data_IF_155953172198
#
_entry.id   IF_155953172198
#
_cell.length_a   1.000
_cell.length_b   1.000
_cell.length_c   1.000
_cell.angle_alpha   90.00
_cell.angle_beta   90.00
_cell.angle_gamma   90.00
#
_symmetry.space_group_name_H-M   'P 1'
#
loop_
_entity.id
_entity.type
_entity.pdbx_description
1 polymer ?
#
# COMPACT_ATOMS: atom_id res chain seq x y z
N UNK A 1 14.20 0.07 -2.79
CA UNK A 1 13.74 -0.94 -4.27
C UNK A 1 14.14 -1.86 -3.70
N UNK A 2 12.84 -3.00 -4.41
CA UNK A 2 12.60 -3.93 -4.84
C UNK A 2 13.65 -5.02 -5.27
N UNK A 3 14.05 -6.14 -4.38
CA UNK A 3 15.44 -7.10 -5.11
C UNK A 3 14.92 -8.43 -5.77
N UNK A 4 15.78 -9.04 -5.52
CA UNK A 4 15.24 -10.47 -5.79
C UNK A 4 14.60 -11.27 -5.48
N UNK A 5 14.66 -11.32 -4.57
CA UNK A 5 13.06 -11.89 -3.08
C UNK A 5 11.94 -11.30 -3.87
N UNK A 6 11.77 -10.45 -3.90
CA UNK A 6 10.52 -9.46 -4.42
C UNK A 6 9.99 -10.23 -5.84
N UNK A 7 11.21 -10.32 -6.75
CA UNK A 7 11.04 -10.87 -8.45
C UNK A 7 10.57 -12.06 -7.93
N UNK A 8 11.16 -13.51 -7.35
CA UNK A 8 10.73 -14.19 -6.85
C UNK A 8 9.21 -14.42 -6.38
N UNK A 9 9.08 -13.82 -5.60
CA UNK A 9 7.58 -13.82 -4.89
C UNK A 9 6.48 -13.15 -6.10
N UNK A 10 6.81 -11.90 -6.96
CA UNK A 10 6.43 -11.92 -7.85
C UNK A 10 6.06 -13.16 -8.73
N UNK A 11 6.95 -13.83 -9.15
CA UNK A 11 6.61 -15.34 -10.04
C UNK A 11 5.97 -15.99 -9.42
N UNK A 12 6.05 -16.44 -8.38
CA UNK A 12 4.95 -17.22 -7.40
C UNK A 12 3.77 -16.96 -7.51
N UNK A 13 2.85 -15.38 -7.12
CA UNK A 13 1.50 -14.49 -7.10
C UNK A 13 1.30 -15.31 -8.68
N UNK A 14 2.12 -14.67 -9.51
CA UNK A 14 1.59 -14.85 -10.75
C UNK A 14 1.62 -16.49 -11.28
N UNK A 15 2.11 -17.30 -11.07
CA UNK A 15 2.07 -18.76 -11.43
C UNK A 15 0.84 -19.36 -10.20
N UNK A 16 0.49 -18.70 -9.10
CA UNK A 16 -1.00 -18.73 -8.30
C UNK A 16 -2.18 -18.37 -9.64
N UNK A 17 -2.16 -17.45 -9.85
CA UNK A 17 -2.97 -16.59 -10.75
C UNK A 17 -2.98 -17.33 -12.15
N UNK A 18 -2.26 -17.91 -12.55
CA UNK A 18 -2.29 -18.77 -13.81
C UNK A 18 -3.05 -20.33 -13.48
N UNK A 19 -2.79 -20.75 -11.97
CA UNK A 19 -3.38 -22.18 -11.76
C UNK A 19 -4.87 -21.53 -11.50
N UNK A 20 -5.29 -20.28 -10.89
CA UNK A 20 -6.75 -20.06 -11.09
C UNK A 20 -7.46 -20.47 -12.27
N UNK A 21 -6.50 -19.39 -13.24
CA UNK A 21 -7.25 -19.55 -14.52
C UNK A 21 -7.02 -20.98 -15.47
N UNK A 22 -6.85 -21.67 -15.12
CA UNK A 22 -6.66 -23.09 -15.32
C UNK A 22 -8.06 -23.82 -14.26
N UNK A 23 -8.09 -23.47 -13.60
CA UNK A 23 -9.23 -23.69 -12.12
C UNK A 23 -10.39 -22.98 -13.05
N UNK A 24 -10.79 -22.43 -13.21
CA UNK A 24 -11.84 -21.05 -13.65
C UNK A 24 -12.16 -21.88 -15.19
N UNK A 25 -11.21 -22.07 -16.75
CA UNK A 25 -11.79 -22.85 -17.36
C UNK A 25 -11.42 -24.33 -17.45
N UNK A 26 -10.94 -25.12 -16.27
CA UNK A 26 -11.86 -26.40 -16.50
C UNK A 26 -10.46 -27.49 -17.15
N UNK A 27 -9.36 -26.85 -17.48
CA UNK A 27 -8.91 -27.08 -18.58
C UNK A 27 -7.07 -26.87 -18.45
N UNK A 28 -6.35 -27.60 -18.65
CA UNK A 28 -4.87 -27.85 -18.04
C UNK A 28 -4.36 -27.06 -19.81
N UNK A 29 -3.32 -26.08 -20.05
CA UNK A 29 -2.84 -25.61 -21.41
C UNK A 29 -1.34 -25.80 -21.85
N UNK A 30 -1.58 -26.19 -22.82
CA UNK A 30 0.31 -27.05 -23.16
C UNK A 30 1.06 -25.34 -23.77
N UNK A 31 1.82 -25.29 -22.66
CA UNK A 31 2.60 -23.86 -22.84
C UNK A 31 4.01 -24.42 -23.71
N UNK A 32 4.95 -23.43 -23.78
CA UNK A 32 5.86 -23.66 -24.61
C UNK A 32 7.21 -23.49 -23.53
N UNK A 33 6.59 -23.19 -22.27
CA UNK A 33 7.66 -23.16 -21.19
C UNK A 33 6.99 -22.99 -19.65
N UNK A 34 7.54 -23.48 -19.08
CA UNK A 34 6.75 -23.11 -17.63
C UNK A 34 6.74 -21.45 -17.33
N UNK A 35 7.96 -20.90 -17.66
CA UNK A 35 8.08 -19.27 -17.71
C UNK A 35 6.62 -18.85 -18.07
N UNK A 36 5.91 -18.93 -19.11
CA UNK A 36 4.88 -18.82 -19.89
C UNK A 36 3.29 -19.01 -18.96
N UNK A 37 3.95 -19.91 -17.68
CA UNK A 37 2.68 -19.89 -16.58
C UNK A 37 2.95 -17.97 -15.79
N UNK A 38 3.90 -18.05 -15.86
CA UNK A 38 4.47 -16.72 -14.70
C UNK A 38 4.09 -15.57 -15.35
N UNK A 39 4.40 -15.74 -16.73
CA UNK A 39 3.83 -14.37 -18.11
C UNK A 39 2.64 -14.44 -17.31
N UNK A 40 1.75 -14.56 -18.10
CA UNK A 40 -0.05 -14.90 -18.33
C UNK A 40 -0.01 -14.77 -16.73
N UNK A 41 0.00 -15.41 -15.81
CA UNK A 41 -0.16 -15.12 -14.61
C UNK A 41 -0.37 -13.68 -13.88
N UNK A 42 1.38 -12.86 -14.45
CA UNK A 42 1.44 -11.39 -14.46
C UNK A 42 0.69 -10.89 -15.24
N UNK A 43 -0.22 -11.05 -16.30
CA UNK A 43 -1.21 -10.38 -16.51
C UNK A 43 -2.38 -9.99 -16.28
N UNK A 44 -3.21 -11.22 -15.25
CA UNK A 44 -4.43 -11.57 -14.59
C UNK A 44 -3.73 -10.74 -13.16
N UNK A 45 -2.95 -11.36 -12.31
CA UNK A 45 -2.31 -10.25 -11.15
C UNK A 45 -2.59 -8.77 -11.54
N UNK A 46 -1.86 -7.95 -12.49
CA UNK A 46 -2.01 -6.35 -12.98
C UNK A 46 -3.19 -5.82 -13.14
N UNK A 47 -3.90 -6.96 -13.90
CA UNK A 47 -5.50 -6.37 -14.11
C UNK A 47 -6.61 -6.29 -13.30
N UNK A 48 -6.26 -7.14 -12.09
CA UNK A 48 -7.14 -7.40 -11.07
C UNK A 48 -6.59 -5.66 -10.18
N UNK A 49 -5.71 -5.61 -9.79
CA UNK A 49 -4.70 -4.73 -9.24
C UNK A 49 -4.98 -3.35 -9.76
N UNK A 50 -5.22 -2.84 -11.07
CA UNK A 50 -5.21 -1.58 -11.61
C UNK A 50 -6.72 -1.66 -12.01
N UNK A 51 -7.36 -2.52 -12.50
CA UNK A 51 -8.81 -1.86 -12.77
C UNK A 51 -9.85 -2.92 -11.99
N UNK A 52 -9.02 -3.36 -10.63
CA UNK A 52 -10.44 -3.76 -9.84
C UNK A 52 -11.60 -4.76 -10.11
N UNK A 53 -10.73 -5.80 -11.38
CA UNK A 53 -11.84 -7.15 -12.27
C UNK A 53 -11.34 -8.04 -10.91
N UNK A 54 -12.15 -8.49 -10.56
CA UNK A 54 -11.79 -10.14 -9.47
C UNK A 54 -12.27 -11.36 -10.41
N UNK A 55 -13.29 -11.21 -11.06
CA UNK A 55 -13.57 -12.31 -11.72
C UNK A 55 -12.41 -12.59 -13.14
N UNK A 56 -11.72 -14.26 -13.40
CA UNK A 56 -10.82 -14.17 -14.30
C UNK A 56 -11.63 -14.04 -15.71
N UNK A 57 -13.21 -14.70 -16.27
CA UNK A 57 -13.59 -14.00 -16.91
C UNK A 57 -13.47 -12.83 -17.79
N UNK A 58 -14.01 -12.34 -16.98
CA UNK A 58 -13.89 -10.39 -17.04
C UNK A 58 -12.92 -10.23 -17.67
N UNK A 59 -11.46 -10.62 -17.03
CA UNK A 59 -10.13 -10.46 -17.13
C UNK A 59 -9.71 -10.63 -18.57
N UNK A 60 -10.05 -11.86 -18.82
CA UNK A 60 -9.96 -13.04 -20.18
C UNK A 60 -10.51 -12.39 -21.21
N UNK A 61 -12.10 -11.29 -20.94
CA UNK A 61 -12.46 -10.17 -21.95
C UNK A 61 -11.93 -9.23 -22.81
N UNK A 62 -11.35 -8.67 -21.63
CA UNK A 62 -10.44 -7.98 -21.85
C UNK A 62 -8.62 -7.73 -22.58
N UNK A 63 -8.29 -9.41 -22.40
CA UNK A 63 -6.95 -9.62 -22.65
C UNK A 63 -6.75 -9.66 -24.27
N UNK A 64 -6.12 -8.70 -25.10
CA UNK A 64 -5.52 -9.10 -26.43
C UNK A 64 -4.38 -9.00 -27.12
N UNK A 65 -3.24 -9.84 -26.26
CA UNK A 65 -1.99 -10.06 -26.65
C UNK A 65 -2.37 -11.47 -27.34
N UNK A 66 -1.44 -11.40 -28.23
CA UNK A 66 -1.78 -12.39 -29.38
C UNK A 66 -1.72 -13.65 -28.94
N UNK A 67 -0.03 -14.03 -28.11
CA UNK A 67 0.37 -15.41 -27.79
C UNK A 67 -1.00 -16.02 -26.93
N UNK A 68 -0.88 -15.07 -26.02
CA UNK A 68 -1.99 -15.18 -24.70
C UNK A 68 -3.16 -16.08 -25.54
N UNK A 69 -4.24 -14.91 -26.06
CA UNK A 69 -5.25 -15.57 -27.05
C UNK A 69 -5.12 -17.01 -27.85
N UNK A 70 -3.72 -16.96 -28.65
CA UNK A 70 -3.48 -17.92 -29.47
C UNK A 70 -3.48 -19.48 -28.29
N UNK A 71 -2.77 -19.18 -27.01
CA UNK A 71 -2.85 -20.50 -26.98
C UNK A 71 -3.84 -21.11 -25.40
N UNK A 72 -4.38 -19.92 -25.04
CA UNK A 72 -6.18 -19.57 -24.22
C UNK A 72 -7.12 -20.34 -24.80
N UNK A 73 -7.01 -19.51 -26.05
CA UNK A 73 -8.68 -19.42 -27.42
C UNK A 73 -8.27 -20.63 -28.49
N UNK A 74 -6.92 -20.50 -29.12
CA UNK A 74 -6.95 -20.97 -30.31
C UNK A 74 -7.01 -19.78 -31.32
N UNK A 75 -6.86 -18.72 -30.79
CA UNK A 75 -6.91 -17.82 -31.82
C UNK A 75 -5.70 -16.76 -31.63
N UNK A 76 -5.31 -16.17 -32.54
CA UNK A 76 -3.98 -15.37 -32.93
C UNK A 76 -4.49 -13.82 -33.87
N UNK A 77 -5.44 -13.45 -33.25
CA UNK A 77 -5.81 -12.04 -33.67
C UNK A 77 -4.50 -10.73 -33.46
N UNK A 78 -4.05 -9.89 -34.52
CA UNK A 78 -3.23 -8.62 -34.09
C UNK A 78 -3.30 -7.85 -32.93
N UNK A 79 -2.62 -7.89 -32.21
CA UNK A 79 -2.64 -7.01 -30.85
C UNK A 79 -2.05 -5.10 -31.27
N UNK A 80 -1.82 -5.24 -32.09
CA UNK A 80 -0.88 -3.37 -32.53
C UNK A 80 -0.19 -3.28 -31.04
N UNK A 81 0.51 -4.29 -31.02
CA UNK A 81 1.27 -3.75 -29.41
C UNK A 81 0.51 -3.58 -27.75
N UNK A 82 -0.52 -3.36 -28.01
CA UNK A 82 -2.20 -3.43 -26.91
C UNK A 82 -2.04 -5.05 -26.44
N UNK A 83 -1.83 -4.74 -25.17
CA UNK A 83 -2.04 -6.71 -24.13
C UNK A 83 -3.55 -6.58 -23.58
N UNK A 84 -3.52 -5.42 -23.62
CA UNK A 84 -5.17 -5.22 -22.73
C UNK A 84 -5.74 -3.89 -23.04
N UNK A 85 -7.01 -4.28 -23.26
CA UNK A 85 -8.06 -2.83 -23.40
C UNK A 85 -9.44 -2.94 -22.56
N UNK A 86 -9.27 -1.94 -21.81
CA UNK A 86 -10.17 -1.52 -20.16
C UNK A 86 -10.86 -0.73 -20.30
N UNK A 87 -12.13 -0.13 -20.67
CA UNK A 87 -13.18 0.64 -20.51
C UNK A 87 -13.58 0.92 -19.44
N UNK A 88 -13.34 1.75 -18.60
CA UNK A 88 -13.43 1.80 -17.04
C UNK A 88 -14.78 3.55 -16.96
N UNK A 89 -16.46 2.38 -16.92
CA UNK A 89 -17.24 3.73 -17.21
C UNK A 89 -17.59 4.52 -15.97
N UNK A 90 -16.48 3.97 -14.71
CA UNK A 90 -17.07 4.95 -13.92
C UNK A 90 -15.86 6.51 -13.47
N UNK A 91 -14.90 5.96 -14.35
CA UNK A 91 -13.79 7.20 -14.47
C UNK A 91 -14.18 7.65 -15.81
N UNK A 92 -14.91 7.28 -16.42
CA UNK A 92 -14.53 7.62 -17.91
C UNK A 92 -13.30 7.67 -18.86
N UNK A 93 -12.28 6.39 -18.64
CA UNK A 93 -11.00 6.39 -19.37
C UNK A 93 -10.92 5.01 -19.76
N UNK A 94 -10.37 5.33 -21.11
CA UNK A 94 -10.02 3.79 -22.14
C UNK A 94 -8.64 3.46 -21.64
N UNK A 95 -8.68 2.35 -21.32
CA UNK A 95 -7.30 2.15 -20.13
C UNK A 95 -6.22 1.12 -21.59
N UNK A 96 -5.61 1.63 -22.29
CA UNK A 96 -4.40 0.44 -23.06
C UNK A 96 -3.51 0.12 -21.97
N UNK A 97 -3.39 -1.21 -22.28
CA UNK A 97 -2.34 -2.15 -21.18
C UNK A 97 -0.94 -2.65 -22.30
N UNK A 98 0.09 -2.44 -22.02
CA UNK A 98 1.53 -2.81 -22.63
C UNK A 98 2.34 -3.68 -21.53
N UNK A 99 1.94 -5.38 -21.07
CA UNK A 99 2.88 -5.60 -20.56
C UNK A 99 4.13 -6.24 -20.67
N UNK A 100 5.09 -6.19 -19.63
CA UNK A 100 6.48 -6.33 -20.20
C UNK A 100 6.90 -7.06 -19.32
N UNK A 101 7.52 -8.54 -19.93
CA UNK A 101 7.98 -9.75 -18.17
C UNK A 101 8.97 -10.06 -19.04
N UNK A 102 10.17 -9.67 -17.74
CA UNK A 102 11.41 -10.64 -18.03
C UNK A 102 11.21 -11.68 -17.26
N UNK A 103 12.15 -12.94 -17.88
CA UNK A 103 12.37 -14.07 -16.87
C UNK A 103 13.08 -14.38 -15.56
N UNK A 104 13.90 -13.31 -16.20
CA UNK A 104 15.38 -13.11 -15.20
C UNK A 104 15.47 -11.82 -14.54
N UNK A 105 15.93 -11.70 -13.17
CA UNK A 105 16.25 -10.57 -12.61
C UNK A 105 17.37 -10.12 -12.71
N UNK A 106 17.17 -8.83 -13.03
CA UNK A 106 18.34 -7.62 -13.71
C UNK A 106 18.41 -6.54 -12.99
N UNK A 107 18.77 -6.04 -11.93
CA UNK A 107 18.61 -4.48 -11.23
C UNK A 107 18.82 -3.62 -12.29
N UNK A 108 19.75 -3.47 -13.08
CA UNK A 108 20.07 -2.53 -14.42
C UNK A 108 19.33 -2.64 -15.04
N UNK A 109 17.97 -2.91 -15.80
CA UNK A 109 17.26 -3.04 -16.17
C UNK A 109 16.48 -1.93 -16.36
N UNK A 110 15.14 -1.92 -17.25
CA UNK A 110 14.55 -1.11 -17.81
C UNK A 110 13.59 -1.33 -18.96
N UNK A 111 12.53 -0.64 -18.74
CA UNK A 111 11.72 -0.87 -20.29
C UNK A 111 12.17 0.24 -21.36
N UNK A 112 12.33 0.53 -22.14
CA UNK A 112 12.49 0.94 -23.24
C UNK A 112 11.49 1.78 -24.25
N UNK A 113 11.89 2.84 -24.82
CA UNK A 113 10.88 3.47 -25.41
C UNK A 113 10.23 3.31 -26.74
N UNK A 114 10.83 2.52 -27.26
CA UNK A 114 10.44 1.86 -28.43
C UNK A 114 9.41 0.92 -27.87
N UNK A 115 8.93 0.21 -26.98
CA UNK A 115 7.61 -0.72 -26.48
C UNK A 115 6.49 0.76 -26.61
N UNK A 116 6.39 1.49 -26.00
CA UNK A 116 5.32 2.63 -26.07
C UNK A 116 4.82 3.05 -27.34
N UNK A 117 5.59 2.57 -28.32
CA UNK A 117 5.13 3.34 -29.81
C UNK A 117 4.55 2.31 -30.62
N UNK A 118 4.43 1.33 -29.97
CA UNK A 118 3.90 -0.26 -30.14
C UNK A 118 2.44 0.31 -30.50
N UNK A 119 2.01 0.92 -29.38
CA UNK A 119 0.20 1.43 -29.10
C UNK A 119 -0.03 2.19 -30.19
N UNK A 120 1.08 2.67 -30.57
CA UNK A 120 0.59 4.58 -31.44
C UNK A 120 -0.13 3.39 -32.73
N UNK A 121 0.16 2.31 -33.43
CA UNK A 121 -0.49 2.14 -33.83
C UNK A 121 -1.75 1.67 -34.29
N UNK A 122 -2.27 1.27 -33.22
CA UNK A 122 -3.69 0.64 -32.57
C UNK A 122 -4.48 1.99 -32.79
N UNK A 123 -3.62 3.11 -31.43
CA UNK A 123 -4.22 4.86 -31.65
C UNK A 123 -4.55 5.27 -32.82
N UNK A 124 -3.74 5.00 -33.89
CA UNK A 124 -4.12 5.61 -35.04
C UNK A 124 -5.19 5.38 -35.59
N UNK A 125 -5.47 3.92 -35.77
CA UNK A 125 -6.48 3.01 -36.06
C UNK A 125 -7.55 3.26 -35.51
N UNK A 126 -8.07 3.68 -34.16
CA UNK A 126 -8.75 4.29 -33.72
C UNK A 126 -9.24 5.72 -33.98
N UNK A 127 -8.25 6.31 -33.76
CA UNK A 127 -8.88 7.84 -33.82
C UNK A 127 -9.12 8.02 -35.77
N UNK A 128 -8.46 7.44 -36.63
CA UNK A 128 -8.67 7.44 -38.12
C UNK A 128 -9.86 6.34 -38.40
N UNK A 129 -10.71 5.77 -37.36
CA UNK A 129 -11.67 4.62 -37.52
C UNK A 129 -11.78 4.19 -38.44
N UNK A 130 -9.99 3.39 -38.71
CA UNK A 130 -9.89 2.07 -39.73
C UNK A 130 -9.31 0.95 -39.25
N UNK A 131 -10.12 0.25 -38.82
CA UNK A 131 -10.27 -1.21 -38.25
C UNK A 131 -9.90 -2.25 -39.15
N UNK A 132 -9.71 -1.84 -40.59
CA UNK A 132 -9.55 -3.03 -41.60
C UNK A 132 -8.73 -4.12 -41.46
N UNK A 133 -7.22 -3.86 -40.99
CA UNK A 133 -6.11 -4.39 -40.51
C UNK A 133 -6.44 -5.29 -39.20
N UNK A 134 -7.44 -5.11 -38.57
CA UNK A 134 -7.43 -5.98 -37.07
C UNK A 134 -8.76 -6.99 -37.59
N UNK A 135 -8.83 -7.68 -36.31
CA UNK A 135 -9.86 -8.72 -36.69
C UNK A 135 -9.67 -9.32 -35.15
N UNK A 136 -11.15 -10.00 -34.73
CA UNK A 136 -11.42 -11.00 -34.04
C UNK A 136 -11.65 -9.91 -32.53
N UNK A 137 -11.44 -10.61 -31.45
CA UNK A 137 -11.53 -9.47 -30.09
C UNK A 137 -10.92 -7.92 -30.02
N UNK A 138 -9.93 -7.93 -30.10
CA UNK A 138 -9.14 -6.70 -30.36
C UNK A 138 -10.06 -5.93 -31.50
N UNK A 139 -10.75 -6.15 -32.35
CA UNK A 139 -11.55 -5.70 -33.32
C UNK A 139 -12.81 -5.31 -32.71
N UNK A 140 -13.05 -6.31 -32.05
CA UNK A 140 -14.47 -5.50 -31.23
C UNK A 140 -13.98 -4.66 -30.17
N UNK A 141 -13.14 -4.97 -29.56
CA UNK A 141 -12.63 -3.55 -28.09
C UNK A 141 -12.78 -2.87 -28.70
N UNK A 142 -12.03 -2.39 -29.88
CA UNK A 142 -11.69 -0.97 -30.59
C UNK A 142 -12.71 -0.07 -31.05
N UNK A 143 -13.67 -1.29 -31.70
CA UNK A 143 -15.41 -0.54 -31.90
C UNK A 143 -15.73 -0.23 -31.01
N UNK A 144 -15.80 -0.56 -29.25
CA UNK A 144 -16.58 0.06 -28.62
C UNK A 144 -16.03 1.25 -27.85
N UNK A 145 -14.70 0.88 -28.01
CA UNK A 145 -13.84 2.50 -27.75
C UNK A 145 -13.76 3.59 -28.72
N UNK A 146 -14.10 3.45 -30.11
CA UNK A 146 -14.88 4.55 -30.78
C UNK A 146 -15.69 4.64 -30.75
N UNK A 147 -16.49 4.00 -30.47
CA UNK A 147 -18.56 3.86 -30.04
C UNK A 147 -18.26 5.33 -28.49
N UNK A 148 -17.31 4.97 -27.98
CA UNK A 148 -17.33 6.02 -26.52
C UNK A 148 -16.90 7.46 -26.68
N UNK A 149 -15.63 7.41 -27.89
CA UNK A 149 -14.95 8.34 -28.24
C UNK A 149 -15.96 9.39 -29.19
N UNK A 150 -16.96 8.22 -29.38
CA UNK A 150 -17.79 9.60 -30.58
C UNK A 150 -19.24 9.77 -29.87
N UNK A 151 -18.72 9.40 -28.88
CA UNK A 151 -19.98 9.29 -27.74
C UNK A 151 -20.60 11.09 -27.30
N UNK A 152 -21.88 11.36 -26.43
CA UNK A 152 -21.61 12.79 -25.74
C UNK A 152 -20.24 12.66 -24.73
N UNK A 153 -20.38 11.44 -24.20
CA UNK A 153 -19.32 11.79 -22.66
C UNK A 153 -18.25 12.03 -23.20
N UNK A 154 -17.37 12.66 -22.33
CA UNK A 154 -15.86 12.94 -22.31
C UNK A 154 -14.77 12.17 -21.77
N UNK A 155 -14.38 11.36 -22.70
CA UNK A 155 -13.11 10.12 -22.89
C UNK A 155 -12.17 10.49 -22.84
N UNK A 156 -11.09 9.90 -21.39
CA UNK A 156 -9.67 10.16 -21.52
C UNK A 156 -9.31 8.82 -21.73
N UNK A 157 -7.92 9.15 -22.62
CA UNK A 157 -7.24 7.94 -22.76
C UNK A 157 -6.06 7.56 -21.77
N UNK A 158 -5.73 6.76 -21.69
CA UNK A 158 -4.92 5.91 -20.54
C UNK A 158 -3.81 4.89 -21.29
N UNK A 159 -2.64 5.00 -21.35
CA UNK A 159 -1.70 3.93 -21.23
C UNK A 159 -0.75 3.40 -20.06
N UNK A 160 -1.08 2.21 -19.52
CA UNK A 160 -0.40 1.77 -18.81
C UNK A 160 1.03 1.11 -19.19
N UNK A 161 2.18 1.28 -19.08
CA UNK A 161 3.00 0.52 -18.98
C UNK A 161 4.30 0.05 -18.43
N UNK A 162 3.51 -1.67 -18.16
CA UNK A 162 3.91 -2.18 -17.08
C UNK A 162 4.70 -3.45 -17.10
N UNK A 163 6.16 -3.57 -16.68
CA UNK A 163 6.94 -4.54 -16.61
C UNK A 163 7.45 -4.85 -15.32
N UNK A 164 8.18 -6.10 -14.60
CA UNK A 164 8.70 -6.58 -13.73
C UNK A 164 9.96 -5.99 -13.63
N UNK A 165 10.97 -5.15 -14.31
CA UNK A 165 11.69 -4.53 -14.05
C UNK A 165 12.11 -3.58 -13.12
N UNK A 166 13.15 -3.12 -12.19
CA UNK A 166 13.34 -2.29 -11.48
C UNK A 166 13.46 -0.39 -11.73
N UNK A 167 14.03 -0.39 -13.16
CA UNK A 167 14.18 0.85 -14.12
C UNK A 167 12.56 1.06 -14.19
N UNK A 168 12.50 2.33 -14.25
CA UNK A 168 10.90 3.01 -14.76
C UNK A 168 10.87 3.66 -16.34
N UNK A 169 10.02 3.78 -16.68
CA UNK A 169 10.05 4.01 -18.18
C UNK A 169 10.24 5.68 -18.23
N UNK A 170 11.13 6.40 -18.81
CA UNK A 170 11.05 7.88 -18.81
C UNK A 170 9.47 8.35 -19.39
N UNK A 171 8.93 8.80 -18.61
CA UNK A 171 7.28 8.78 -19.10
C UNK A 171 7.52 10.63 -19.51
N UNK A 172 8.93 11.59 -19.55
CA UNK A 172 8.84 12.83 -20.11
C UNK A 172 9.62 12.66 -20.92
N UNK A 173 10.01 11.59 -21.53
CA UNK A 173 10.68 11.79 -22.82
C UNK A 173 9.96 12.39 -24.36
N UNK A 174 10.69 12.97 -25.24
CA UNK A 174 9.90 13.48 -26.26
C UNK A 174 8.62 13.16 -26.76
N UNK A 175 9.11 11.44 -27.18
CA UNK A 175 8.48 10.91 -27.68
C UNK A 175 6.88 10.55 -27.30
N UNK A 176 6.79 10.43 -25.73
CA UNK A 176 5.37 10.10 -24.97
C UNK A 176 5.32 11.67 -24.68
N UNK A 177 5.59 12.58 -24.42
CA UNK A 177 4.96 13.79 -25.00
C UNK A 177 4.91 14.22 -26.42
N UNK A 178 5.27 13.32 -27.28
CA UNK A 178 4.23 13.31 -28.78
C UNK A 178 3.09 12.42 -28.79
N UNK A 179 2.82 11.27 -28.50
CA UNK A 179 1.84 10.68 -28.15
C UNK A 179 0.70 11.24 -27.17
N UNK A 180 1.06 12.05 -25.83
CA UNK A 180 -0.02 12.81 -25.44
C UNK A 180 -0.32 13.70 -25.71
N UNK A 181 0.51 14.80 -26.64
CA UNK A 181 0.08 16.01 -27.69
C UNK A 181 -0.73 15.71 -28.99
N UNK A 182 -0.53 14.24 -29.32
CA UNK A 182 -0.99 13.80 -30.92
C UNK A 182 -2.65 13.30 -30.45
N UNK A 183 -2.72 12.50 -29.58
CA UNK A 183 -3.88 11.49 -29.15
C UNK A 183 -4.36 11.46 -27.65
N UNK A 184 -4.18 13.02 -26.94
CA UNK A 184 -4.11 12.83 -25.35
C UNK A 184 -4.32 11.73 -24.77
N UNK A 185 -3.40 10.87 -25.06
CA UNK A 185 -2.95 9.34 -24.37
C UNK A 185 -2.02 10.10 -23.35
N UNK A 186 -2.52 9.61 -22.15
CA UNK A 186 -2.14 9.85 -21.03
C UNK A 186 -1.32 8.22 -21.18
N UNK A 187 -0.14 8.91 -19.94
CA UNK A 187 1.25 7.36 -19.82
C UNK A 187 1.21 7.04 -18.53
N UNK A 188 1.30 6.32 -17.87
CA UNK A 188 1.46 5.44 -16.68
C UNK A 188 2.42 4.80 -16.47
N UNK A 189 3.51 4.66 -15.65
CA UNK A 189 4.60 3.54 -15.93
C UNK A 189 4.39 2.69 -14.73
N UNK A 190 4.55 1.40 -14.51
CA UNK A 190 4.38 0.31 -13.40
C UNK A 190 5.60 -0.59 -13.61
N UNK A 191 6.50 -0.23 -12.15
CA UNK A 191 7.92 -1.40 -12.35
C UNK A 191 7.70 -2.08 -11.43
N UNK A 192 8.66 -2.86 -10.50
CA UNK A 192 8.86 -3.98 -10.04
C UNK A 192 8.34 -2.96 -8.74
N UNK A 193 9.16 -2.01 -8.56
CA UNK A 193 9.00 -1.45 -6.94
C UNK A 193 7.66 -1.22 -7.10
N UNK A 194 6.92 -0.33 -7.81
CA UNK A 194 5.40 -0.52 -7.39
C UNK A 194 4.75 -1.58 -7.69
N UNK A 195 4.29 -2.42 -7.60
CA UNK A 195 3.83 -3.81 -8.26
C UNK A 195 4.50 -4.62 -6.84
N UNK A 196 5.33 -4.91 -6.14
CA UNK A 196 5.97 -4.68 -4.91
C UNK A 196 4.73 -4.23 -3.97
N UNK A 197 4.45 -2.73 -3.84
CA UNK A 197 3.73 -2.36 -3.24
C UNK A 197 2.40 -2.84 -3.41
N UNK A 198 1.56 -2.58 -4.07
CA UNK A 198 0.15 -3.82 -4.79
C UNK A 198 0.32 -5.28 -4.24
N UNK A 199 1.31 -6.30 -4.30
CA UNK A 199 1.69 -7.11 -3.46
C UNK A 199 1.88 -7.19 -1.60
N UNK A 200 2.39 -6.13 -1.75
CA UNK A 200 2.58 -5.74 0.33
C UNK A 200 1.78 -6.11 1.10
N UNK A 201 2.06 -7.14 1.93
CA UNK A 201 1.18 -7.00 3.42
C UNK A 201 1.43 -5.92 4.07
N UNK A 202 1.76 -5.04 3.46
CA UNK A 202 1.83 -3.64 5.09
C UNK A 202 0.80 -3.37 4.46
N UNK A 203 0.42 -2.58 5.47
CA UNK A 203 -1.22 -2.07 5.68
C UNK A 203 -0.90 -0.67 4.71
N UNK A 204 -2.07 -0.30 3.91
CA UNK A 204 -2.32 0.83 3.00
C UNK A 204 -2.00 2.26 4.40
N UNK A 205 -1.24 3.03 4.01
CA UNK A 205 -0.67 4.17 4.43
C UNK A 205 -1.53 5.09 5.37
N UNK A 206 -1.24 5.10 6.93
CA UNK A 206 -2.04 5.76 7.57
C UNK A 206 -1.32 7.43 8.04
N UNK A 207 -2.21 8.09 7.61
CA UNK A 207 -2.10 9.57 8.02
C UNK A 207 -3.15 9.98 8.97
N UNK A 208 -2.32 11.05 9.34
CA UNK A 208 -2.93 12.12 10.46
C UNK A 208 -2.58 13.50 10.74
N UNK A 209 -3.58 14.14 11.09
CA UNK A 209 -3.29 15.70 11.48
C UNK A 209 -3.27 15.84 13.22
N UNK A 210 -2.53 16.93 13.49
CA UNK A 210 -2.32 17.08 14.85
C UNK A 210 -2.22 18.64 15.23
N UNK A 211 -2.58 19.49 16.16
CA UNK A 211 -2.79 20.77 15.88
C UNK A 211 -2.59 21.46 17.51
N UNK A 212 -1.19 21.59 17.83
CA UNK A 212 -0.63 21.55 19.14
C UNK A 212 -0.10 22.62 19.90
N UNK A 213 -0.37 23.02 20.58
CA UNK A 213 0.54 24.39 21.35
C UNK A 213 1.91 24.03 21.07
N UNK A 214 2.80 25.15 20.80
CA UNK A 214 4.10 25.30 20.22
C UNK A 214 5.46 24.81 21.36
N UNK A 215 4.39 25.35 22.96
CA UNK A 215 5.25 24.84 23.90
C UNK A 215 4.87 22.95 24.20
N UNK A 216 4.21 22.46 23.67
CA UNK A 216 3.99 21.32 23.53
C UNK A 216 4.70 20.19 22.75
N UNK A 217 5.38 21.14 22.10
CA UNK A 217 6.59 20.67 20.53
C UNK A 217 7.94 20.92 21.45
N UNK A 218 9.07 19.98 21.06
CA UNK A 218 9.90 20.30 21.17
C UNK A 218 11.03 19.62 20.03
N UNK A 219 10.84 20.34 18.78
CA UNK A 219 11.81 20.10 17.55
C UNK A 219 13.41 19.16 17.90
N UNK A 220 13.40 18.07 17.22
CA UNK A 220 15.00 17.63 17.06
C UNK A 220 15.60 17.50 15.73
N UNK A 221 16.67 17.49 15.29
CA UNK A 221 17.53 17.45 14.12
C UNK A 221 18.78 17.33 14.59
N UNK A 222 19.16 15.82 13.67
CA UNK A 222 20.66 15.18 13.78
C UNK A 222 22.10 15.87 13.56
N UNK A 223 21.86 17.27 12.81
CA UNK A 223 22.57 18.41 12.57
C UNK A 223 22.06 19.29 12.16
N UNK A 224 22.58 20.70 11.72
CA UNK A 224 21.99 21.71 11.01
C UNK A 224 22.13 21.88 9.78
N UNK A 225 22.42 20.69 9.12
CA UNK A 225 22.10 20.74 7.52
C UNK A 225 20.78 19.64 7.30
N UNK A 226 20.48 19.10 8.15
CA UNK A 226 19.19 17.56 8.01
C UNK A 226 18.01 18.22 7.95
N UNK A 227 16.99 17.95 6.54
CA UNK A 227 15.87 18.35 6.35
C UNK A 227 15.09 17.55 6.78
N UNK A 228 15.10 16.69 7.40
CA UNK A 228 14.40 15.47 8.49
C UNK A 228 14.30 16.23 9.90
N UNK A 229 13.58 16.44 10.02
CA UNK A 229 12.59 17.06 11.75
C UNK A 229 12.28 15.91 12.50
N UNK A 230 12.80 15.14 13.50
CA UNK A 230 11.92 14.59 14.29
C UNK A 230 11.35 15.69 15.72
N UNK A 231 10.39 14.93 16.24
CA UNK A 231 9.53 15.71 17.44
C UNK A 231 9.66 15.03 18.54
N UNK A 232 9.81 15.90 19.90
CA UNK A 232 9.38 15.01 20.90
C UNK A 232 7.85 16.06 21.42
N UNK A 233 6.64 15.36 21.70
CA UNK A 233 5.72 16.38 21.61
C UNK A 233 5.11 15.53 23.26
N UNK A 234 4.32 16.73 24.13
CA UNK A 234 3.45 15.98 25.08
C UNK A 234 1.92 16.17 24.66
N UNK A 235 1.22 15.11 24.49
CA UNK A 235 0.01 15.20 23.40
C UNK A 235 -0.88 14.79 24.74
N UNK A 236 -2.18 15.31 24.44
CA UNK A 236 -3.26 14.70 25.26
C UNK A 236 -3.88 13.57 24.54
N UNK A 237 -4.72 12.30 25.92
CA UNK A 237 -5.14 11.13 25.31
C UNK A 237 -5.67 11.05 24.31
N UNK A 238 -6.86 11.97 24.39
CA UNK A 238 -7.62 12.22 23.27
C UNK A 238 -7.44 12.82 22.13
N UNK A 239 -5.83 13.41 21.93
CA UNK A 239 -5.35 13.26 20.36
C UNK A 239 -5.10 12.22 20.29
N UNK A 240 -4.28 11.46 20.52
CA UNK A 240 -3.40 10.20 20.38
C UNK A 240 -4.37 9.43 19.88
N UNK A 241 -6.16 9.07 20.55
CA UNK A 241 -7.07 8.49 20.31
C UNK A 241 -7.38 8.30 19.11
N UNK A 242 -7.58 10.49 18.72
CA UNK A 242 -7.84 10.42 17.50
C UNK A 242 -7.09 10.08 16.36
N UNK A 243 -6.04 10.51 16.73
CA UNK A 243 -4.88 10.18 15.22
C UNK A 243 -4.76 8.52 15.23
N UNK A 244 -4.72 7.91 15.66
CA UNK A 244 -5.12 6.21 16.00
C UNK A 244 -6.16 5.50 15.43
N UNK A 245 -7.36 6.35 16.16
CA UNK A 245 -8.44 5.24 15.33
C UNK A 245 -8.68 4.81 14.17
N UNK A 246 -9.77 3.82 13.93
CA UNK A 246 -9.73 3.41 12.71
C UNK A 246 -10.60 4.27 11.58
N UNK A 247 -10.96 5.56 11.79
CA UNK A 247 -11.46 6.46 11.15
C UNK A 247 -10.78 7.38 10.41
N UNK A 248 -10.60 6.97 9.15
CA UNK A 248 -9.73 8.41 8.10
C UNK A 248 -9.93 10.16 8.66
N UNK A 249 -11.73 10.07 8.76
CA UNK A 249 -12.35 11.72 8.63
C UNK A 249 -11.90 12.21 10.34
N UNK A 250 -11.93 11.33 11.14
CA UNK A 250 -11.27 12.41 12.84
C UNK A 250 -10.07 12.13 12.62
N UNK A 251 -9.13 11.31 11.74
CA UNK A 251 -7.59 11.53 11.49
C UNK A 251 -6.88 12.87 11.03
N UNK A 252 -8.08 13.37 10.04
CA UNK A 252 -7.80 14.33 9.25
C UNK A 252 -8.27 16.06 9.74
N UNK A 253 -8.68 15.71 10.72
CA UNK A 253 -9.84 16.20 11.79
C UNK A 253 -8.74 17.45 12.56
N UNK A 254 -9.03 18.48 13.17
CA UNK A 254 -8.02 18.76 14.06
C UNK A 254 -8.77 20.22 14.61
N UNK A 255 -8.34 20.31 16.12
CA UNK A 255 -9.18 21.22 16.76
C UNK A 255 -10.35 20.99 17.35
N UNK A 256 -10.66 19.19 17.21
CA UNK A 256 -11.98 18.90 18.00
C UNK A 256 -12.08 19.35 19.29
N UNK A 257 -13.23 20.08 19.85
CA UNK A 257 -13.73 20.50 21.01
C UNK A 257 -14.37 19.43 22.01
N UNK A 258 -15.22 18.96 21.28
CA UNK A 258 -16.45 17.60 21.35
C UNK A 258 -15.41 16.16 21.21
N UNK A 259 -15.35 15.71 21.91
CA UNK A 259 -14.70 13.80 22.49
C UNK A 259 -15.76 13.34 22.41
N UNK A 260 -17.30 13.46 22.25
CA UNK A 260 -18.40 12.26 22.08
C UNK A 260 -18.13 11.86 21.03
N UNK A 261 -17.88 12.17 20.21
CA UNK A 261 -17.58 11.12 18.16
C UNK A 261 -16.53 10.02 18.72
N UNK A 262 -15.78 10.31 19.58
CA UNK A 262 -14.59 9.50 20.12
C UNK A 262 -14.46 8.44 21.41
N UNK A 263 -15.86 8.31 21.69
CA UNK A 263 -16.30 7.07 22.46
C UNK A 263 -16.16 6.09 21.82
N UNK A 264 -15.85 4.81 22.66
CA UNK A 264 -15.56 3.37 22.24
C UNK A 264 -14.82 3.24 20.79
N UNK A 265 -14.25 4.52 20.27
CA UNK A 265 -13.36 4.21 18.78
C UNK A 265 -12.38 3.45 19.28
N UNK A 266 -12.30 2.48 18.06
CA UNK A 266 -11.79 1.36 18.11
C UNK A 266 -10.22 1.91 17.29
N UNK A 267 -9.27 1.12 17.54
CA UNK A 267 -7.73 1.52 17.09
C UNK A 267 -7.03 0.82 15.69
N UNK A 268 -6.83 1.67 14.62
CA UNK A 268 -6.70 0.86 13.73
C UNK A 268 -5.42 0.50 14.05
N UNK A 269 -5.57 -1.53 14.21
CA UNK A 269 -4.45 -2.38 14.24
C UNK A 269 -3.12 -2.10 12.92
N UNK A 270 -3.80 -1.75 12.16
CA UNK A 270 -2.08 -1.49 10.99
C UNK A 270 -1.05 -0.71 11.50
N UNK A 271 -1.41 0.15 12.72
CA UNK A 271 -0.28 0.99 13.04
C UNK A 271 0.23 0.57 13.76
N UNK A 272 0.36 -1.22 14.35
CA UNK A 272 1.17 -1.67 15.13
C UNK A 272 1.75 -2.40 14.01
N UNK A 273 2.11 -2.94 13.06
CA UNK A 273 2.61 -3.28 11.93
C UNK A 273 3.78 -3.58 11.99
N UNK A 274 4.77 -2.34 11.91
CA UNK A 274 6.06 -2.46 12.18
C UNK A 274 6.57 -2.19 13.68
N UNK A 275 5.36 -2.87 14.65
CA UNK A 275 6.33 -3.10 16.17
C UNK A 275 6.66 -3.83 16.57
N UNK A 276 7.81 -4.41 17.67
CA UNK A 276 8.70 -5.39 17.63
C UNK A 276 7.85 -6.42 18.90
N UNK A 277 6.48 -5.81 19.54
CA UNK A 277 5.93 -6.73 20.26
C UNK A 277 4.42 -7.51 19.38
N UNK A 278 4.25 -8.58 19.22
CA UNK A 278 2.83 -9.21 19.38
C UNK A 278 2.07 -9.22 20.23
N UNK A 279 0.44 -9.38 20.04
CA UNK A 279 -0.27 -9.29 20.78
C UNK A 279 -0.02 -9.76 21.79
N UNK A 280 0.12 -9.08 22.62
CA UNK A 280 -0.06 -9.40 24.27
C UNK A 280 -1.12 -8.74 25.09
N UNK A 281 -2.14 -9.66 25.28
CA UNK A 281 -3.77 -9.77 25.84
C UNK A 281 -3.63 -9.08 27.26
N UNK A 282 -2.66 -9.91 27.95
CA UNK A 282 -2.99 -9.84 29.58
C UNK A 282 -1.30 -9.33 30.24
N UNK A 283 -0.94 -8.28 31.16
CA UNK A 283 0.63 -8.00 31.36
C UNK A 283 -0.16 -7.47 33.11
N UNK A 284 0.68 -7.43 33.86
CA UNK A 284 1.29 -6.54 34.84
C UNK A 284 1.12 -5.23 34.87
N UNK A 285 2.29 -4.55 33.12
CA UNK A 285 2.01 -3.66 32.59
C UNK A 285 0.85 -2.87 32.42
N UNK A 286 -0.12 -3.89 31.74
CA UNK A 286 -1.46 -3.13 31.15
C UNK A 286 -2.28 -3.01 32.32
N UNK A 287 -2.24 -3.83 33.50
CA UNK A 287 -3.02 -3.30 34.77
C UNK A 287 -2.42 -2.34 35.27
N UNK A 288 -1.37 -1.79 35.35
CA UNK A 288 -1.04 -0.16 36.52
C UNK A 288 -1.28 0.54 35.65
N UNK A 289 -0.71 0.70 34.17
CA UNK A 289 -1.44 1.33 33.09
C UNK A 289 -2.92 1.82 33.34
N UNK A 290 -3.65 0.77 33.28
CA UNK A 290 -5.16 1.32 34.06
C UNK A 290 -5.14 1.64 35.05
N UNK A 291 -4.85 1.18 36.05
CA UNK A 291 -5.01 1.73 37.46
C UNK A 291 -4.17 3.29 36.84
N UNK A 292 -3.59 3.66 36.94
CA UNK A 292 -3.32 4.94 36.47
C UNK A 292 -4.33 5.76 35.81
N UNK A 293 -4.69 5.22 34.94
CA UNK A 293 -5.45 6.26 34.13
C UNK A 293 -6.87 6.31 34.80
N UNK A 294 -7.25 5.39 35.33
CA UNK A 294 -8.44 5.44 37.13
C UNK A 294 -7.87 6.35 37.95
N UNK A 295 -6.96 6.37 38.85
CA UNK A 295 -6.74 6.49 39.99
C UNK A 295 -5.86 7.91 40.06
N UNK A 296 -4.86 8.06 38.97
CA UNK A 296 -3.85 9.00 39.38
C UNK A 296 -3.84 9.76 37.52
N UNK A 297 -4.99 10.49 36.96
CA UNK A 297 -4.49 10.38 35.41
C UNK A 297 -3.45 11.26 34.95
N UNK A 298 -3.93 12.66 36.03
CA UNK A 298 -2.30 13.47 35.59
C UNK A 298 -1.24 13.16 36.03
N UNK A 299 -1.08 12.06 36.40
CA UNK A 299 0.70 11.22 36.53
C UNK A 299 1.13 10.59 35.70
N UNK A 300 -0.06 10.71 34.98
CA UNK A 300 0.31 9.45 33.34
C UNK A 300 1.38 9.87 32.96
N UNK A 301 1.92 11.03 32.49
CA UNK A 301 2.89 11.39 31.36
C UNK A 301 4.39 10.97 32.26
N UNK A 302 4.17 10.84 33.77
CA UNK A 302 5.37 10.63 34.93
C UNK A 302 5.69 9.58 34.94
N UNK A 303 4.52 8.69 34.73
CA UNK A 303 4.30 7.20 35.35
C UNK A 303 4.62 6.13 33.90
N UNK A 304 3.98 6.63 32.79
CA UNK A 304 4.70 5.88 31.32
C UNK A 304 5.49 6.65 31.00
N UNK A 305 6.09 5.77 30.00
CA UNK A 305 7.24 5.75 28.86
C UNK A 305 6.80 6.33 27.92
N UNK A 306 5.57 6.83 27.73
CA UNK A 306 5.25 7.21 26.16
C UNK A 306 5.11 6.40 24.93
N UNK A 307 5.01 7.02 24.12
CA UNK A 307 5.19 6.05 22.29
C UNK A 307 6.25 6.79 21.52
N UNK A 308 6.62 5.80 20.76
CA UNK A 308 7.44 5.84 19.78
C UNK A 308 6.44 5.99 18.28
N UNK A 309 7.13 6.69 17.26
CA UNK A 309 6.35 6.78 15.79
C UNK A 309 7.64 6.85 15.05
N UNK A 310 7.30 6.06 13.70
CA UNK A 310 8.15 6.63 12.26
C UNK A 310 6.90 7.09 11.42
N UNK A 311 7.36 8.44 11.30
CA UNK A 311 6.80 8.26 9.69
C UNK A 311 7.31 8.94 8.26
N UNK A 312 7.24 8.59 6.96
CA UNK A 312 7.48 8.62 6.03
C UNK A 312 7.89 10.10 5.69
N UNK A 313 7.08 11.27 5.97
CA UNK A 313 7.08 12.18 5.90
C UNK A 313 6.41 12.99 7.66
N UNK A 314 6.54 14.38 8.11
CA UNK A 314 6.49 15.35 8.55
C UNK A 314 6.45 17.02 8.34
N UNK A 315 5.26 16.89 8.07
CA UNK A 315 5.16 18.70 7.36
C UNK A 315 4.37 19.95 8.55
N UNK A 316 5.38 20.83 9.17
CA UNK A 316 4.64 21.65 10.13
C UNK A 316 4.24 22.37 9.01
N UNK A 317 2.97 23.62 10.19
CA UNK A 317 2.95 24.60 9.30
C UNK A 317 2.85 25.60 11.16
N UNK A 318 3.01 26.87 11.33
CA UNK A 318 3.18 27.75 12.37
C UNK A 318 1.32 28.29 12.09
N UNK A 319 0.72 27.94 12.83
CA UNK A 319 -0.37 28.58 13.67
C UNK A 319 -1.06 29.94 14.29
N UNK A 320 -1.85 30.39 13.93
CA UNK A 320 -2.45 30.89 15.43
C UNK A 320 -1.31 31.98 15.73
N UNK A 321 -0.76 32.99 14.91
CA UNK A 321 -0.01 33.79 15.20
C UNK A 321 1.41 33.30 15.73
N UNK A 322 1.92 32.26 15.26
CA UNK A 322 3.21 31.16 15.96
C UNK A 322 2.84 30.82 17.04
N UNK A 323 1.53 30.63 17.84
CA UNK A 323 1.33 29.74 19.16
C UNK A 323 0.85 28.22 19.37
N UNK A 324 0.56 28.19 17.73
CA UNK A 324 0.06 26.20 17.82
C UNK A 324 0.77 26.29 16.33
N UNK A 325 1.27 24.84 15.89
CA UNK A 325 1.54 24.47 15.26
C UNK A 325 0.62 23.32 14.46
N UNK A 326 0.16 23.15 13.32
CA UNK A 326 -0.10 21.92 12.49
C UNK A 326 0.53 21.34 12.19
N UNK A 327 0.61 19.84 12.55
CA UNK A 327 1.66 18.87 12.23
C UNK A 327 0.61 17.81 10.62
N UNK A 328 1.33 17.83 10.25
CA UNK A 328 0.70 16.41 8.94
C UNK A 328 2.06 15.41 8.97
N UNK A 329 1.13 14.17 9.48
CA UNK A 329 1.90 12.82 9.52
C UNK A 329 1.36 12.07 8.51
N UNK A 330 2.71 11.77 7.44
CA UNK A 330 1.99 10.67 6.46
C UNK A 330 2.90 9.36 6.52
N UNK A 331 2.30 8.03 6.12
CA UNK A 331 2.66 6.95 6.47
C UNK A 331 3.16 6.93 8.37
N UNK A 332 2.28 6.87 8.84
CA UNK A 332 3.14 6.27 10.47
C UNK A 332 2.54 4.77 10.98
N UNK A 333 3.74 4.59 11.89
CA UNK A 333 3.55 3.58 12.46
C UNK A 333 4.34 3.70 14.00
N UNK A 334 3.45 2.81 15.29
CA UNK A 334 3.57 2.67 16.09
C UNK A 334 4.81 1.68 16.77
N UNK A 335 6.07 1.82 16.57
CA UNK A 335 7.10 0.89 16.82
C UNK A 335 7.60 1.03 18.30
N UNK A 336 7.09 1.78 19.22
CA UNK A 336 6.98 1.57 20.36
C UNK A 336 5.48 1.69 21.21
N UNK A 337 5.51 1.32 22.48
CA UNK A 337 4.35 1.60 23.32
C UNK A 337 3.28 1.28 22.72
N UNK A 338 2.63 -0.06 22.36
CA UNK A 338 1.70 -0.90 21.35
C UNK A 338 0.66 -0.88 22.46
N UNK A 339 1.20 -1.66 23.57
CA UNK A 339 0.38 -1.75 24.73
C UNK A 339 -0.09 -0.77 25.58
N UNK A 340 0.71 0.54 25.81
CA UNK A 340 0.09 1.52 26.61
C UNK A 340 -1.48 1.79 25.27
N UNK A 341 -1.03 2.19 23.71
CA UNK A 341 -1.78 2.56 22.63
C UNK A 341 -3.27 1.66 23.07
N UNK A 342 -2.99 0.07 23.13
CA UNK A 342 -4.06 -0.82 23.22
C UNK A 342 -4.69 -0.28 24.82
N UNK A 343 -4.49 -0.35 25.49
CA UNK A 343 -4.69 -0.47 26.71
C UNK A 343 -5.43 0.87 26.97
N UNK A 344 -5.31 2.30 26.26
CA UNK A 344 -5.80 3.26 26.27
C UNK A 344 -6.96 3.38 25.04
N UNK A 345 -7.05 2.49 24.22
CA UNK A 345 -8.56 2.45 23.24
C UNK A 345 -9.19 1.20 23.91
N UNK A 346 -8.73 0.35 25.10
CA UNK A 346 -9.58 -0.83 26.12
C UNK A 346 -10.35 0.06 27.18
N UNK A 347 -9.79 0.53 27.62
CA UNK A 347 -10.24 1.63 28.38
C UNK A 347 -11.66 3.06 28.00
N UNK A 348 -10.90 3.34 26.84
CA UNK A 348 -11.78 4.01 26.12
C UNK A 348 -13.29 3.50 25.50
N UNK A 349 -12.99 2.34 25.57
CA UNK A 349 -14.28 1.29 24.77
C UNK A 349 -15.24 0.67 25.99
N UNK A 350 -14.54 0.78 27.82
CA UNK A 350 -14.82 0.27 28.39
C UNK A 350 -16.29 1.14 29.18
N UNK A 351 -15.97 2.26 29.31
CA UNK A 351 -17.11 2.82 29.66
C UNK A 351 -16.67 4.61 28.93
N UNK A 352 -18.53 4.67 28.19
CA UNK A 352 -18.29 6.12 27.62
C UNK A 352 -17.69 7.13 27.93
N UNK A 353 -18.16 7.11 29.37
CA UNK A 353 -17.30 8.89 30.18
C UNK A 353 -15.72 8.57 30.63
N UNK A 354 -15.06 7.55 29.94
CA UNK A 354 -13.81 7.47 30.27
C UNK A 354 -13.42 8.39 29.35
N UNK A 355 -13.35 8.91 28.58
CA UNK A 355 -12.93 9.92 27.38
C UNK A 355 -12.70 11.57 28.14
N UNK A 356 -14.35 11.85 28.67
CA UNK A 356 -14.63 13.23 29.30
C UNK A 356 -14.17 12.77 30.45
N UNK A 357 -13.80 12.24 31.32
CA UNK A 357 -13.84 12.35 33.10
C UNK A 357 -12.28 11.69 33.11
N UNK A 358 -11.61 10.89 32.42
CA UNK A 358 -10.31 10.37 33.20
C UNK A 358 -9.53 11.21 31.56
N UNK A 359 -9.46 10.42 30.56
CA UNK A 359 -8.50 10.44 29.11
C UNK A 359 -8.65 12.57 28.80
N UNK A 360 -9.50 12.81 28.77
CA UNK A 360 -8.80 14.12 29.00
C UNK A 360 -8.32 14.84 30.37
N UNK A 361 -7.92 14.69 31.19
CA UNK A 361 -6.74 14.77 32.03
C UNK A 361 -5.13 14.06 31.61
N UNK A 362 -5.28 13.38 30.73
CA UNK A 362 -3.93 12.59 30.56
C UNK A 362 -2.89 13.44 29.65
N UNK A 363 -1.86 13.48 29.73
CA UNK A 363 -0.98 13.72 28.87
C UNK A 363 0.46 12.52 28.62
N UNK A 364 0.52 12.17 27.30
CA UNK A 364 1.35 11.66 26.97
C UNK A 364 2.52 11.93 26.13
N UNK A 365 3.58 10.93 26.49
CA UNK A 365 5.01 11.46 26.13
C UNK A 365 5.34 10.78 24.94
N UNK A 366 5.14 11.39 23.45
CA UNK A 366 4.69 11.08 21.93
C UNK A 366 6.25 11.28 21.33
N UNK A 367 7.40 10.76 20.88
CA UNK A 367 8.33 10.96 20.03
C UNK A 367 8.11 10.06 18.62
N UNK A 368 8.17 11.35 17.53
CA UNK A 368 7.74 11.33 16.14
C UNK A 368 9.40 11.59 15.31
N UNK A 369 9.83 10.11 14.60
CA UNK A 369 10.70 10.07 13.99
C UNK A 369 10.35 10.15 12.62
N UNK A 370 10.99 10.97 11.84
CA UNK A 370 10.87 11.07 10.21
C UNK A 370 11.60 10.36 9.48
N UNK A 371 11.37 9.16 9.02
CA UNK A 371 12.48 8.60 8.33
C UNK A 371 12.47 8.44 7.19
N UNK A 372 13.11 8.61 6.19
CA UNK A 372 13.20 7.62 4.55
C UNK A 372 12.62 6.53 4.81
N UNK A 373 11.80 5.82 3.38
CA UNK A 373 10.98 5.08 3.23
C UNK A 373 11.62 3.53 3.20
N UNK A 374 13.00 4.05 4.06
CA UNK A 374 13.99 2.55 4.21
C UNK A 374 13.49 0.99 5.11
N UNK A 375 13.14 0.67 5.14
CA UNK A 375 13.10 -0.13 5.97
C UNK A 375 14.03 -0.42 7.19
N UNK A 376 15.14 -0.20 6.97
CA UNK A 376 16.47 -0.72 7.70
C UNK A 376 16.51 0.46 9.26
N UNK A 377 16.12 1.67 8.23
CA UNK A 377 16.08 2.49 9.79
C UNK A 377 14.97 2.37 10.80
N UNK A 378 13.84 2.26 10.09
CA UNK A 378 12.42 1.94 11.11
C UNK A 378 12.52 0.79 11.67
N UNK A 379 13.24 -0.60 11.10
CA UNK A 379 13.65 -1.90 11.90
C UNK A 379 14.50 -0.84 13.51
N UNK A 380 15.40 -0.10 13.26
CA UNK A 380 16.98 -0.11 14.01
C UNK A 380 16.08 1.29 14.98
N UNK A 381 15.29 2.17 14.82
CA UNK A 381 14.05 2.97 15.38
C UNK A 381 13.66 1.76 16.46
N UNK A 382 12.80 1.19 16.27
CA UNK A 382 12.03 0.29 16.90
C UNK A 382 13.12 -0.72 17.91
N UNK A 383 13.60 -1.29 17.28
CA UNK A 383 15.26 -2.29 17.90
C UNK A 383 15.61 -1.30 19.19
N UNK A 384 15.90 0.03 18.69
CA UNK A 384 16.56 0.83 19.90
C UNK A 384 16.10 1.59 21.16
N UNK A 385 14.91 1.66 20.68
CA UNK A 385 13.82 2.04 20.99
C UNK A 385 12.84 1.35 22.72
N UNK A 386 13.22 0.00 22.14
CA UNK A 386 12.43 -0.74 22.90
C UNK A 386 13.43 -1.62 23.92
N UNK A 387 14.73 -1.18 23.85
CA UNK A 387 15.73 -1.73 24.72
C UNK A 387 15.83 -1.58 25.97
N UNK A 388 14.99 -1.29 26.93
CA UNK A 388 14.71 -0.78 28.70
C UNK A 388 14.14 -2.25 29.33
N UNK A 389 13.22 -3.00 27.94
CA UNK A 389 12.91 -4.07 28.97
C UNK A 389 13.26 -5.25 27.55
N UNK A 390 13.78 -6.49 28.19
CA UNK A 390 14.86 -7.59 27.37
C UNK A 390 13.47 -8.40 26.42
N UNK A 391 13.51 -7.33 25.00
CA UNK A 391 13.28 -8.05 24.03
C UNK A 391 13.73 -9.41 23.25
N UNK A 392 13.24 -10.52 23.24
CA UNK A 392 13.51 -11.76 22.83
C UNK A 392 14.57 -11.72 21.36
N UNK A 393 15.57 -12.19 21.28
CA UNK A 393 15.86 -12.03 19.81
C UNK A 393 15.02 -12.53 18.63
N UNK A 394 14.17 -13.29 18.70
CA UNK A 394 12.94 -13.83 18.10
C UNK A 394 12.11 -12.58 17.47
N UNK A 395 11.79 -11.71 18.30
CA UNK A 395 11.08 -10.62 18.41
C UNK A 395 11.33 -9.14 17.44
N UNK A 396 12.83 -9.05 17.38
CA UNK A 396 13.52 -8.13 17.07
C UNK A 396 13.51 -8.49 15.55
N UNK A 397 13.99 -10.20 15.47
CA UNK A 397 14.09 -10.85 13.88
C UNK A 397 12.70 -10.88 13.22
N UNK A 398 11.69 -11.05 13.57
CA UNK A 398 10.56 -11.18 13.41
C UNK A 398 9.64 -9.21 12.44
N UNK A 399 10.86 -8.27 12.96
CA UNK A 399 10.42 -7.36 11.72
C UNK A 399 11.27 -7.13 10.22
N UNK A 400 11.88 -7.82 10.74
CA UNK A 400 13.36 -7.98 9.51
C UNK A 400 12.62 -8.32 8.24
N UNK A 401 13.15 -7.99 6.73
CA UNK A 401 12.62 -7.64 5.60
C UNK A 401 12.66 -9.19 5.48
N UNK A 402 13.40 -10.06 5.35
CA UNK A 402 13.40 -11.95 5.51
C UNK A 402 12.71 -12.40 5.98
N UNK A 403 12.15 -11.88 7.49
CA UNK A 403 10.92 -12.66 7.64
C UNK A 403 9.81 -12.48 7.38
N UNK A 404 9.62 -10.87 6.89
CA UNK A 404 8.38 -10.71 5.97
C UNK A 404 8.23 -11.22 4.25
N UNK A 405 9.45 -11.18 4.05
CA UNK A 405 9.20 -11.91 2.78
C UNK A 405 9.17 -13.74 2.53
N UNK A 406 9.37 -14.34 3.96
CA UNK A 406 9.30 -15.49 4.93
C UNK A 406 7.59 -15.59 4.45
N UNK A 407 7.20 -14.88 5.01
CA UNK A 407 5.75 -14.58 5.72
C UNK A 407 4.61 -14.52 4.23
N UNK A 408 4.91 -13.95 3.78
CA UNK A 408 4.29 -13.59 2.15
C UNK A 408 5.29 -14.58 1.69
N UNK A 409 6.08 -15.40 1.17
CA UNK A 409 5.81 -16.69 -0.14
C UNK A 409 4.96 -17.63 0.92
N UNK A 410 5.03 -18.24 2.03
CA UNK A 410 4.43 -18.83 2.89
C UNK A 410 2.80 -19.33 2.71
N UNK A 411 2.39 -17.68 2.41
CA UNK A 411 1.16 -16.98 2.54
C UNK A 411 0.70 -17.33 0.97
N UNK A 412 1.63 -17.39 0.07
CA UNK A 412 1.23 -17.94 -0.92
C UNK A 412 1.01 -19.19 -1.21
N UNK A 413 1.62 -20.09 -0.51
CA UNK A 413 1.12 -21.98 -0.04
C UNK A 413 0.27 -21.86 0.46
N UNK A 414 -0.54 -20.83 1.45
CA UNK A 414 -1.49 -21.77 1.91
C UNK A 414 -0.79 -21.77 3.60
N UNK A 415 0.30 -21.49 4.08
CA UNK A 415 0.77 -21.92 5.16
C UNK A 415 1.05 -20.59 5.68
N UNK A 416 0.66 -20.81 7.12
CA UNK A 416 0.93 -19.48 8.07
C UNK A 416 2.44 -19.22 9.06
N UNK A 417 3.00 -18.39 8.51
CA UNK A 417 3.89 -17.99 9.09
C UNK A 417 4.39 -17.31 10.06
N UNK A 418 3.62 -17.87 11.19
CA UNK A 418 3.55 -16.97 12.47
C UNK A 418 4.84 -15.50 13.33
N UNK A 419 4.82 -14.80 12.73
CA UNK A 419 6.32 -14.10 13.07
C UNK A 419 6.34 -13.55 14.49
N UNK A 420 4.95 -13.61 14.62
CA UNK A 420 4.59 -12.89 16.25
C UNK A 420 3.94 -13.57 17.21
N UNK A 421 3.92 -13.43 18.57
CA UNK A 421 2.77 -14.01 18.89
C UNK A 421 1.44 -13.71 19.06
N UNK A 422 0.28 -14.85 18.60
CA UNK A 422 -0.88 -14.36 18.07
C UNK A 422 -0.85 -14.09 16.96
N UNK A 423 -0.27 -13.95 15.88
CA UNK A 423 -0.14 -13.94 14.41
C UNK A 423 -1.23 -14.98 13.92
N UNK A 424 -2.22 -15.58 12.99
CA UNK A 424 -3.06 -16.21 12.47
C UNK A 424 -3.38 -16.48 11.04
N UNK A 425 -2.52 -15.50 10.47
CA UNK A 425 -2.30 -15.46 9.05
C UNK A 425 -2.94 -14.24 8.17
N UNK A 426 -2.49 -13.77 7.45
CA UNK A 426 -2.59 -12.39 6.76
C UNK A 426 -4.13 -12.32 6.16
N UNK A 427 -4.47 -13.25 5.75
CA UNK A 427 -5.99 -13.07 5.15
C UNK A 427 -7.04 -13.75 6.09
N UNK A 428 -8.11 -13.41 6.63
CA UNK A 428 -8.75 -14.46 7.50
C UNK A 428 -10.22 -15.09 6.40
N UNK A 429 -10.28 -14.87 5.43
CA UNK A 429 -10.98 -15.53 3.91
C UNK A 429 -9.68 -16.88 3.47
N UNK A 430 -8.84 -17.06 3.73
CA UNK A 430 -7.76 -17.74 3.27
C UNK A 430 -7.66 -19.37 5.02
N UNK A 431 -8.56 -20.68 4.41
CA UNK A 431 -7.96 -21.57 5.02
C UNK A 431 -6.66 -21.76 4.99
N UNK A 432 -5.40 -21.33 6.27
CA UNK A 432 -4.06 -22.06 6.28
C UNK A 432 -3.75 -23.08 6.64
N UNK A 433 -3.04 -23.63 6.22
CA UNK A 433 -2.24 -24.80 6.79
C UNK A 433 -1.57 -24.48 8.19
N UNK A 434 -1.71 -24.74 9.42
CA UNK A 434 -0.72 -24.51 10.36
C UNK A 434 0.80 -25.70 10.59
#
# INVERSE_FOLDING_TARGET
MANINDFKLLNLKCLNYYNLLETELGRKFTLPSEKHKERFGFYLLMLEALCNIKDIADQLAILTDKEFNKIIFGKADDDFGVDAIYIDENTNYINFFNFKFRNEFNPNSGQKINEAFLTSKLTNAIMSNDLKALSGKTKDLCKEVIKRLNGKEIWRLRLYAISNEIKELNVESMEITQLRNLYDLETESINLNTIVKYMSIRPVPIDAILHLSQSSILPYTENSLSSSKSYVISIPATELIRITCNNKTYRDEYGMEDFEPLKDIDMDYNLLFDNVRGLIVNSKFNDNIFKTLKDEPSKFFMYNNGLTLTAADIITEDTNGNTKIKITIKDFQVVNGGQTLRTLHKFNSEDEENITNYLSNVEILLRIFKTPTTNNLRNKIAQFTNSQNAISNMDLKSLTSEQIHIEQFLSEQKIVYARKIGDTGIDPSIEYTH
#
